data_IF_771764948133
#
_entry.id   IF_771764948133
#
_cell.length_a   1.000
_cell.length_b   1.000
_cell.length_c   1.000
_cell.angle_alpha   90.00
_cell.angle_beta   90.00
_cell.angle_gamma   90.00
#
_symmetry.space_group_name_H-M   'P 1'
#
loop_
_entity.id
_entity.type
_entity.pdbx_description
1 polymer ?
#
# COMPACT_ATOMS: atom_id res chain seq x y z
N UNK A 1 2.86 17.80 -6.25
CA UNK A 1 3.23 17.16 -4.47
C UNK A 1 4.67 17.37 -3.76
N UNK A 2 4.97 18.03 -2.84
CA UNK A 2 5.78 18.39 -2.28
C UNK A 2 6.04 17.01 -1.17
N UNK A 3 6.76 16.72 -1.23
CA UNK A 3 7.65 15.08 -0.26
C UNK A 3 6.57 15.12 0.97
N UNK A 4 6.59 16.21 1.49
CA UNK A 4 5.52 16.20 2.75
C UNK A 4 4.22 16.24 2.42
N UNK A 5 3.61 16.68 1.57
CA UNK A 5 2.21 16.22 0.90
C UNK A 5 1.97 14.52 1.06
N UNK A 6 2.95 13.88 0.64
CA UNK A 6 2.60 12.61 0.43
C UNK A 6 2.58 11.93 1.56
N UNK A 7 3.70 12.20 2.76
CA UNK A 7 3.70 11.86 3.66
C UNK A 7 2.57 12.02 4.86
N UNK A 8 1.87 13.67 4.87
CA UNK A 8 1.22 13.56 5.51
C UNK A 8 -0.49 12.75 5.07
N UNK A 9 -0.40 12.37 3.89
CA UNK A 9 -1.44 11.63 3.30
C UNK A 9 -1.73 10.05 3.62
N UNK A 10 -0.41 9.95 3.65
CA UNK A 10 -0.30 8.01 4.20
C UNK A 10 -0.18 7.96 5.72
N UNK A 11 0.30 8.65 6.61
CA UNK A 11 -0.37 9.05 7.71
C UNK A 11 -1.67 9.14 8.01
N UNK A 12 -2.42 9.86 7.45
CA UNK A 12 -3.78 9.83 7.46
C UNK A 12 -4.02 8.86 7.06
N UNK A 13 -4.05 7.81 5.96
CA UNK A 13 -4.42 6.80 5.41
C UNK A 13 -4.55 5.58 6.59
N UNK A 14 -3.04 5.46 7.12
CA UNK A 14 -2.97 4.60 8.49
C UNK A 14 -3.83 4.99 9.18
N UNK A 15 -4.25 5.70 10.17
CA UNK A 15 -4.82 5.90 10.85
C UNK A 15 -6.90 6.19 10.74
N UNK A 16 -6.95 5.81 9.40
CA UNK A 16 -8.35 5.59 8.41
C UNK A 16 -8.39 4.29 9.22
N UNK A 17 -7.35 3.14 8.23
CA UNK A 17 -7.61 2.12 8.64
C UNK A 17 -7.23 1.21 9.75
N UNK A 18 -6.62 2.31 10.59
CA UNK A 18 -6.67 1.25 11.95
C UNK A 18 -7.52 1.59 12.64
N UNK A 19 -8.75 2.86 12.52
CA UNK A 19 -9.83 3.55 13.25
C UNK A 19 -11.09 2.04 12.97
N UNK A 20 -10.74 1.79 11.55
CA UNK A 20 -11.25 1.42 11.40
C UNK A 20 -11.65 -0.42 11.42
N UNK A 21 -10.69 -0.68 11.39
CA UNK A 21 -10.38 -2.36 11.88
C UNK A 21 -10.40 -2.23 13.43
N UNK A 22 -9.74 -1.15 14.20
CA UNK A 22 -9.77 -1.37 15.38
C UNK A 22 -8.47 -1.96 15.87
N UNK A 23 -7.18 -1.54 14.94
CA UNK A 23 -5.52 -1.64 15.07
C UNK A 23 -5.40 -2.88 14.21
N UNK A 24 -4.52 -3.15 14.11
CA UNK A 24 -3.84 -3.70 12.88
C UNK A 24 -3.83 -5.05 13.18
N UNK A 25 -3.86 -5.85 13.51
CA UNK A 25 -4.39 -7.36 14.29
C UNK A 25 -4.96 -8.13 13.16
N UNK A 26 -5.86 -7.29 12.36
CA UNK A 26 -6.85 -8.17 11.16
C UNK A 26 -6.43 -7.74 9.65
N UNK A 27 -5.24 -6.72 9.60
CA UNK A 27 -4.81 -5.89 8.74
C UNK A 27 -3.91 -6.76 7.84
N UNK A 28 -3.77 -7.04 6.25
CA UNK A 28 -2.87 -6.95 5.42
C UNK A 28 -3.25 -6.05 4.20
N UNK A 29 -1.61 -5.53 4.11
CA UNK A 29 -1.66 -4.68 2.60
C UNK A 29 -1.19 -5.57 1.89
N UNK A 30 -1.98 -5.15 0.52
CA UNK A 30 -1.57 -5.53 -0.62
C UNK A 30 -1.29 -4.59 -1.83
N UNK A 31 -0.14 -4.35 -2.29
CA UNK A 31 0.25 -3.36 -3.09
C UNK A 31 0.17 -4.52 -4.18
N UNK A 32 -0.30 -2.96 -5.78
CA UNK A 32 -0.52 -3.61 -6.89
C UNK A 32 0.91 -3.26 -7.52
N UNK A 33 1.55 -4.59 -8.11
CA UNK A 33 3.27 -4.43 -8.94
C UNK A 33 3.42 -2.54 -9.51
N UNK A 34 4.63 -2.46 -9.78
CA UNK A 34 5.41 -1.38 -9.86
C UNK A 34 5.64 -0.07 -8.93
N UNK A 35 4.38 0.36 -8.74
CA UNK A 35 4.33 1.50 -7.61
C UNK A 35 3.66 1.41 -6.79
N UNK A 36 2.82 0.36 -6.77
CA UNK A 36 1.84 0.36 -5.44
C UNK A 36 2.29 -0.55 -4.70
N UNK A 37 3.11 -1.11 -4.40
CA UNK A 37 4.28 -2.28 -3.69
C UNK A 37 5.08 -1.36 -2.80
N UNK A 38 5.47 -0.34 -3.69
CA UNK A 38 6.43 0.79 -2.91
C UNK A 38 5.60 1.52 -2.07
N UNK A 39 4.17 1.65 -2.26
CA UNK A 39 3.17 2.60 -1.68
C UNK A 39 2.98 1.73 -0.24
N UNK A 40 2.59 0.55 -0.67
CA UNK A 40 1.80 -0.47 0.23
C UNK A 40 3.18 -0.66 1.88
N UNK A 41 4.64 -0.46 1.01
CA UNK A 41 5.52 -0.72 2.27
C UNK A 41 5.56 0.60 3.04
N UNK A 42 5.83 1.67 2.44
CA UNK A 42 5.87 3.09 3.47
C UNK A 42 4.11 3.10 4.25
N UNK A 43 3.20 2.68 3.38
CA UNK A 43 2.13 2.35 4.50
C UNK A 43 1.87 1.68 5.89
N UNK A 44 2.67 0.04 5.45
CA UNK A 44 3.23 -0.93 6.87
C UNK A 44 3.82 0.24 7.66
N UNK A 45 4.74 0.77 7.52
CA UNK A 45 5.88 1.79 7.85
C UNK A 45 4.87 2.72 8.77
N UNK A 46 4.12 3.75 8.53
CA UNK A 46 3.39 4.44 9.07
C UNK A 46 2.60 3.46 9.64
N UNK A 47 1.80 2.58 9.43
CA UNK A 47 1.02 1.69 10.42
C UNK A 47 1.94 1.39 11.34
N UNK A 48 3.08 0.97 11.56
CA UNK A 48 4.03 0.57 12.65
C UNK A 48 4.79 1.76 13.62
N UNK A 49 4.80 2.51 12.75
CA UNK A 49 5.05 3.63 13.72
C UNK A 49 3.77 4.43 14.61
N UNK A 50 2.74 4.03 14.67
CA UNK A 50 1.61 3.81 15.24
C UNK A 50 1.54 3.22 16.25
N UNK A 51 1.08 2.06 15.78
CA UNK A 51 0.21 0.81 16.90
C UNK A 51 1.70 0.16 17.24
N UNK A 52 3.00 0.29 16.68
CA UNK A 52 3.74 -1.17 17.02
C UNK A 52 3.95 -1.92 16.25
N UNK A 53 3.05 -3.06 15.74
CA UNK A 53 2.83 -4.41 15.22
C UNK A 53 3.54 -4.37 13.64
N UNK A 54 4.03 -5.05 12.96
CA UNK A 54 4.14 -5.13 11.42
C UNK A 54 3.23 -5.41 10.85
N UNK A 55 2.04 -4.83 9.78
CA UNK A 55 1.33 -5.38 9.10
C UNK A 55 2.13 -5.80 7.56
N UNK A 56 1.36 -7.48 7.58
CA UNK A 56 2.07 -7.98 6.44
C UNK A 56 1.77 -7.20 5.12
N UNK A 57 2.60 -7.26 3.82
CA UNK A 57 3.11 -6.36 2.94
C UNK A 57 3.01 -7.84 1.50
N UNK A 58 1.97 -7.73 1.11
CA UNK A 58 2.13 -8.21 -0.23
C UNK A 58 2.04 -8.05 -1.32
N UNK A 59 2.39 -8.42 -2.89
CA UNK A 59 1.97 -7.99 -4.24
C UNK A 59 1.19 -8.04 -5.09
N UNK A 60 0.67 -7.92 -5.74
CA UNK A 60 -0.31 -8.47 -6.93
C UNK A 60 0.19 -7.90 -7.52
N UNK A 61 0.65 -8.53 -8.86
CA UNK A 61 0.95 -8.49 -10.19
C UNK A 61 -0.73 -9.02 -11.43
N UNK A 62 -0.86 -7.32 -11.66
CA UNK A 62 -2.19 -7.48 -12.26
C UNK A 62 -1.84 -7.67 -13.47
N UNK A 63 -0.92 -8.20 -14.45
CA UNK A 63 -0.38 -7.92 -15.78
C UNK A 63 -1.39 -8.60 -16.82
N UNK A 64 -1.98 -10.04 -16.48
CA UNK A 64 -2.42 -11.16 -16.75
C UNK A 64 -4.13 -10.88 -16.43
N UNK A 65 -4.38 -10.03 -15.72
CA UNK A 65 -5.83 -10.00 -15.57
C UNK A 65 -6.45 -8.42 -16.34
N UNK A 66 -5.07 -7.56 -16.97
CA UNK A 66 -5.79 -6.29 -17.68
C UNK A 66 -6.49 -6.47 -19.10
N UNK A 67 -7.56 -5.86 -19.70
CA UNK A 67 -8.40 -5.90 -20.87
C UNK A 67 -7.39 -5.44 -21.78
N UNK A 68 -6.54 -4.50 -21.37
CA UNK A 68 -5.14 -4.00 -22.31
C UNK A 68 -3.95 -4.54 -22.54
N UNK A 69 -3.77 -6.25 -22.03
CA UNK A 69 -2.64 -6.69 -22.45
C UNK A 69 -2.61 -7.08 -24.15
N UNK A 70 -1.12 -6.56 -23.94
CA UNK A 70 -0.09 -6.35 -25.44
C UNK A 70 -0.46 -5.11 -26.12
N UNK A 71 -1.37 -4.22 -25.42
CA UNK A 71 -0.96 -2.52 -25.47
C UNK A 71 0.19 -1.73 -24.84
N UNK A 72 0.70 -2.18 -23.72
CA UNK A 72 1.70 -1.73 -23.09
C UNK A 72 2.86 -2.42 -23.52
N UNK A 73 4.43 -2.15 -23.52
CA UNK A 73 5.57 -2.76 -24.20
C UNK A 73 6.12 -3.46 -22.79
N UNK A 74 6.33 -4.62 -22.63
CA UNK A 74 6.93 -5.15 -20.68
C UNK A 74 5.45 -5.23 -19.71
N UNK A 75 5.58 -7.17 -19.62
CA UNK A 75 5.64 -7.42 -18.38
C UNK A 75 6.75 -6.99 -17.15
N UNK A 76 6.01 -6.55 -16.28
CA UNK A 76 7.18 -6.10 -14.84
C UNK A 76 8.12 -6.99 -15.08
#
# INVERSE_FOLDING_TARGET
MQPDDVRRALTRIAHEILERDKGAADVVLVGIADRGDDLARRLADEVRRIEGPEVPVGVLDITFYRDDIGMRADAP
#
